data_IF_642599996489
#
_entry.id   IF_642599996489
#
_cell.length_a   1.000
_cell.length_b   1.000
_cell.length_c   1.000
_cell.angle_alpha   90.00
_cell.angle_beta   90.00
_cell.angle_gamma   90.00
#
_symmetry.space_group_name_H-M   'P 1'
#
loop_
_entity.id
_entity.type
_entity.pdbx_description
1 polymer ?
#
# COMPACT_ATOMS: atom_id res chain seq x y z
N UNK A 1 52.91 -19.87 36.69
CA UNK A 1 52.10 -18.82 36.90
C UNK A 1 51.24 -18.53 35.96
N UNK A 2 49.66 -18.40 35.88
CA UNK A 2 49.01 -18.08 34.41
C UNK A 2 48.61 -17.07 34.87
N UNK A 3 48.91 -16.62 33.59
CA UNK A 3 48.86 -15.19 33.27
C UNK A 3 47.27 -14.31 33.01
N UNK A 4 46.74 -13.86 33.64
CA UNK A 4 45.21 -13.24 33.46
C UNK A 4 45.24 -12.79 32.38
N UNK A 5 44.91 -12.78 31.40
CA UNK A 5 44.91 -11.96 30.32
C UNK A 5 43.37 -10.98 30.53
N UNK A 6 43.39 -9.81 30.96
CA UNK A 6 42.33 -9.00 31.11
C UNK A 6 41.69 -8.84 29.19
N UNK A 7 40.24 -8.99 29.37
CA UNK A 7 39.60 -8.99 28.30
C UNK A 7 39.10 -8.05 28.28
N UNK A 8 38.80 -7.00 27.16
CA UNK A 8 38.21 -6.04 27.20
C UNK A 8 36.61 -6.00 27.17
N UNK A 9 36.23 -5.59 27.74
CA UNK A 9 34.18 -5.24 27.70
C UNK A 9 33.71 -4.34 27.24
N UNK A 10 32.84 -4.15 26.98
CA UNK A 10 32.04 -2.78 26.18
C UNK A 10 31.81 -1.81 27.65
N UNK A 11 31.50 -0.77 26.88
CA UNK A 11 32.00 0.48 28.13
C UNK A 11 30.48 1.19 27.85
N UNK A 12 30.02 1.61 28.68
CA UNK A 12 28.15 1.83 28.49
C UNK A 12 28.52 3.39 27.61
N UNK A 13 29.24 3.94 27.60
CA UNK A 13 29.46 5.12 26.75
C UNK A 13 29.35 4.48 25.30
N UNK A 14 30.02 3.49 24.98
CA UNK A 14 29.51 3.05 23.56
C UNK A 14 28.21 2.79 23.40
N UNK A 15 27.83 1.98 24.58
CA UNK A 15 26.35 1.97 24.23
C UNK A 15 25.42 3.28 24.09
N UNK A 16 25.75 3.68 25.16
CA UNK A 16 24.63 5.46 25.09
C UNK A 16 25.07 6.12 23.56
N UNK A 17 26.14 6.21 23.19
CA UNK A 17 26.29 7.08 21.81
C UNK A 17 25.69 5.79 20.81
N UNK A 18 26.09 4.74 20.87
CA UNK A 18 25.93 4.15 19.72
C UNK A 18 23.78 4.05 19.70
N UNK A 19 22.82 4.05 21.16
CA UNK A 19 21.31 4.09 20.74
C UNK A 19 21.36 5.41 20.35
N UNK A 20 21.97 6.57 20.99
CA UNK A 20 21.99 7.82 20.59
C UNK A 20 21.82 8.29 18.66
N UNK A 21 23.16 7.59 18.11
CA UNK A 21 23.57 7.48 16.83
C UNK A 21 21.85 7.27 16.35
N UNK A 22 21.48 5.78 16.43
CA UNK A 22 20.62 5.05 15.72
C UNK A 22 19.26 5.92 16.21
N UNK A 23 19.12 6.56 17.39
CA UNK A 23 17.71 7.15 17.35
C UNK A 23 17.79 8.32 16.23
N UNK A 24 18.80 9.35 16.13
CA UNK A 24 18.75 10.28 15.40
C UNK A 24 18.62 9.47 13.54
N UNK A 25 19.41 8.43 13.32
CA UNK A 25 18.77 7.86 12.33
C UNK A 25 17.19 7.72 11.95
N UNK A 26 16.77 6.68 12.80
CA UNK A 26 15.14 6.67 12.83
C UNK A 26 14.49 7.68 12.78
N UNK A 27 14.52 8.74 13.24
CA UNK A 27 14.09 9.99 13.00
C UNK A 27 13.94 10.91 11.49
N UNK A 28 15.34 10.63 11.05
CA UNK A 28 15.32 10.61 9.81
C UNK A 28 14.72 9.65 8.75
N UNK A 29 14.83 8.36 8.94
CA UNK A 29 14.20 7.33 8.24
C UNK A 29 12.37 7.21 8.12
N UNK A 30 12.37 7.24 9.09
CA UNK A 30 10.67 6.99 9.57
C UNK A 30 10.17 8.10 8.59
N UNK A 31 10.12 9.51 8.31
CA UNK A 31 9.24 10.50 7.13
C UNK A 31 9.42 9.77 5.90
N UNK A 32 10.83 9.59 5.87
CA UNK A 32 10.63 9.10 4.22
C UNK A 32 10.31 7.90 3.97
N UNK A 33 10.24 6.94 4.78
CA UNK A 33 9.71 5.50 4.45
C UNK A 33 7.90 6.04 4.76
N UNK A 34 6.93 6.61 5.41
CA UNK A 34 5.93 6.79 5.40
C UNK A 34 5.46 7.85 4.36
N UNK A 35 6.48 8.42 3.34
CA UNK A 35 6.35 9.35 2.28
C UNK A 35 6.11 8.39 0.94
N UNK A 36 6.73 7.26 1.41
CA UNK A 36 7.12 6.38 -0.51
C UNK A 36 5.94 5.59 0.08
N UNK A 37 5.69 5.08 1.05
CA UNK A 37 4.43 4.15 1.22
C UNK A 37 3.25 4.77 1.13
N UNK A 38 2.72 6.31 1.31
CA UNK A 38 1.65 7.12 1.38
C UNK A 38 1.27 7.13 -0.97
N UNK A 39 2.96 7.82 -1.17
CA UNK A 39 3.01 7.53 -2.57
C UNK A 39 2.78 6.00 -3.34
N UNK A 40 2.89 5.05 -2.91
CA UNK A 40 2.90 3.92 -3.29
C UNK A 40 1.42 3.47 -3.22
N UNK A 41 0.90 3.82 -2.00
CA UNK A 41 -1.12 3.51 -1.70
C UNK A 41 -1.41 4.69 -2.60
N UNK A 42 -1.28 5.58 -3.40
CA UNK A 42 -1.91 6.37 -3.93
C UNK A 42 -1.94 5.98 -5.53
N UNK A 43 -0.44 5.72 -6.14
CA UNK A 43 -0.43 5.29 -7.01
C UNK A 43 -1.25 3.54 -7.41
N UNK A 44 -1.03 2.49 -6.34
CA UNK A 44 -1.79 1.71 -6.33
C UNK A 44 -3.25 1.85 -6.75
N UNK A 45 -4.04 3.05 -5.95
CA UNK A 45 -5.29 3.56 -6.27
C UNK A 45 -5.83 4.00 -6.90
N UNK A 46 -5.35 4.66 -7.87
CA UNK A 46 -5.10 5.18 -8.86
C UNK A 46 -4.95 3.90 -10.39
N UNK A 47 -4.03 3.02 -10.64
CA UNK A 47 -4.01 1.82 -10.95
C UNK A 47 -4.83 0.91 -10.86
N UNK A 48 -5.78 0.54 -9.77
CA UNK A 48 -7.07 -0.18 -9.14
C UNK A 48 -8.27 0.63 -10.27
N UNK A 49 -8.34 1.65 -9.92
CA UNK A 49 -9.29 3.01 -10.33
C UNK A 49 -9.10 2.49 -12.16
N UNK A 50 -8.03 3.02 -12.40
CA UNK A 50 -8.52 2.10 -13.93
C UNK A 50 -8.37 1.06 -14.44
N UNK A 51 -7.37 0.32 -13.59
CA UNK A 51 -7.90 -1.06 -14.25
C UNK A 51 -9.47 -1.20 -13.89
N UNK A 52 -10.47 -1.01 -13.05
CA UNK A 52 -11.60 -1.23 -13.03
C UNK A 52 -12.20 -0.46 -14.17
N UNK A 53 -12.23 0.72 -14.44
CA UNK A 53 -12.62 1.25 -16.01
C UNK A 53 -12.38 0.72 -16.85
N UNK A 54 -11.36 0.07 -17.74
CA UNK A 54 -10.27 -1.10 -18.63
C UNK A 54 -11.75 -2.06 -18.21
N UNK A 55 -12.35 -2.96 -17.45
CA UNK A 55 -13.27 -3.73 -17.02
C UNK A 55 -14.44 -3.58 -17.57
N UNK A 56 -14.87 -1.88 -17.07
CA UNK A 56 -16.19 -1.56 -17.50
C UNK A 56 -16.10 -1.13 -18.61
N UNK A 57 -15.47 -0.60 -19.56
CA UNK A 57 -15.15 -0.43 -20.94
C UNK A 57 -15.34 -1.60 -21.70
N UNK A 58 -14.70 -3.15 -21.21
CA UNK A 58 -14.87 -4.57 -21.83
C UNK A 58 -15.92 -4.92 -21.43
N UNK A 59 -16.86 -4.56 -20.55
CA UNK A 59 -18.18 -5.24 -20.18
C UNK A 59 -18.97 -4.72 -21.19
N UNK A 60 -18.84 -3.21 -21.27
CA UNK A 60 -20.08 -2.60 -22.31
C UNK A 60 -19.71 -2.98 -23.81
N UNK A 61 -18.81 -3.08 -24.51
CA UNK A 61 -18.41 -3.19 -25.39
C UNK A 61 -19.26 -4.71 -25.96
N UNK A 62 -18.98 -5.30 -24.76
CA UNK A 62 -19.55 -6.92 -25.35
C UNK A 62 -21.07 -7.22 -25.28
N UNK A 63 -22.11 -6.18 -23.94
CA UNK A 63 -23.30 -6.16 -23.32
C UNK A 63 -23.95 -5.16 -24.07
N UNK A 64 -23.54 -4.10 -25.04
CA UNK A 64 -24.45 -3.23 -25.88
C UNK A 64 -24.77 -1.75 -24.79
N UNK A 65 -23.68 -1.13 -24.58
CA UNK A 65 -24.35 -0.06 -23.45
C UNK A 65 -24.81 0.03 -22.39
N UNK A 66 -25.31 -1.17 -21.85
CA UNK A 66 -25.81 -1.68 -20.60
C UNK A 66 -25.06 -0.94 -19.19
N UNK A 67 -25.65 -0.08 -18.66
CA UNK A 67 -24.92 0.43 -17.46
C UNK A 67 -24.42 -0.56 -16.45
N UNK A 68 -23.04 -0.81 -16.28
CA UNK A 68 -22.13 -1.23 -15.52
C UNK A 68 -22.20 -1.58 -13.83
N UNK A 69 -22.52 -2.36 -13.12
CA UNK A 69 -22.76 -2.04 -11.55
C UNK A 69 -21.29 -3.00 -10.82
N UNK A 70 -20.78 -2.79 -10.41
CA UNK A 70 -19.54 -3.42 -9.44
C UNK A 70 -20.31 -5.06 -9.25
N UNK A 71 -21.70 -4.97 -8.97
CA UNK A 71 -22.31 -6.23 -8.97
C UNK A 71 -22.00 -7.06 -10.15
N UNK A 72 -22.61 -6.65 -11.12
CA UNK A 72 -22.51 -7.52 -12.12
C UNK A 72 -21.07 -7.64 -12.92
N UNK A 73 -20.47 -6.60 -12.62
CA UNK A 73 -18.38 -7.04 -12.71
C UNK A 73 -18.17 -8.06 -11.95
N UNK A 74 -18.66 -8.29 -10.88
CA UNK A 74 -18.43 -9.22 -9.68
C UNK A 74 -18.90 -10.60 -10.06
N UNK A 75 -19.92 -10.77 -10.92
CA UNK A 75 -21.01 -11.76 -10.94
C UNK A 75 -20.71 -12.46 -12.37
N UNK A 76 -20.34 -11.29 -13.41
CA UNK A 76 -19.46 -12.11 -14.53
C UNK A 76 -18.12 -12.36 -15.02
N UNK A 77 -17.70 -12.44 -13.40
CA UNK A 77 -15.70 -12.46 -13.24
C UNK A 77 -15.10 -11.69 -14.21
N UNK A 78 -15.38 -10.83 -14.17
CA UNK A 78 -14.26 -9.36 -14.32
C UNK A 78 -13.47 -9.13 -13.33
N UNK A 79 -13.73 -9.29 -12.50
CA UNK A 79 -12.96 -8.44 -11.02
C UNK A 79 -12.51 -9.93 -10.12
N UNK A 80 -11.81 -10.26 -9.46
CA UNK A 80 -10.78 -11.23 -8.97
C UNK A 80 -11.21 -10.54 -7.85
N UNK A 81 -11.11 -11.78 -6.84
CA UNK A 81 -11.18 -11.99 -5.23
C UNK A 81 -10.32 -10.49 -5.01
N UNK A 82 -9.13 -10.55 -5.37
CA UNK A 82 -8.25 -9.92 -4.90
C UNK A 82 -8.41 -7.77 -5.02
N UNK A 83 -9.18 -8.08 -6.17
CA UNK A 83 -9.79 -6.73 -6.62
C UNK A 83 -10.93 -6.22 -5.43
N UNK A 84 -11.97 -7.43 -5.30
CA UNK A 84 -12.79 -6.67 -4.75
C UNK A 84 -12.67 -6.50 -3.14
N UNK A 85 -11.92 -7.40 -2.43
CA UNK A 85 -11.18 -6.41 -1.17
C UNK A 85 -10.33 -5.39 -1.32
N UNK A 86 -9.63 -4.71 -2.56
CA UNK A 86 -9.18 -3.88 -2.38
C UNK A 86 -10.14 -2.41 -2.84
N UNK A 87 -11.13 -2.94 -3.56
CA UNK A 87 -12.11 -1.85 -3.83
C UNK A 87 -13.07 -1.88 -2.75
N UNK A 88 -13.45 -2.90 -1.47
CA UNK A 88 -13.63 -2.96 -0.48
C UNK A 88 -12.90 -1.68 0.61
N UNK A 89 -11.78 -1.89 0.41
CA UNK A 89 -10.76 -1.28 1.32
C UNK A 89 -10.45 0.26 1.14
N UNK A 90 -10.55 0.37 -0.32
CA UNK A 90 -10.39 1.52 -0.90
C UNK A 90 -11.66 2.14 -0.91
N UNK A 91 -12.66 2.22 -0.88
CA UNK A 91 -14.07 2.32 -0.63
C UNK A 91 -14.53 3.16 -1.89
N UNK A 92 -13.88 2.23 -2.54
CA UNK A 92 -14.29 2.64 -4.51
C UNK A 92 -15.69 2.81 -5.14
N UNK A 93 -16.66 3.53 -5.19
CA UNK A 93 -17.53 3.22 -5.95
C UNK A 93 -17.86 3.91 -7.05
N UNK A 94 -18.50 2.82 -7.77
CA UNK A 94 -19.11 3.26 -9.20
C UNK A 94 -20.36 4.73 -8.90
N UNK A 95 -20.23 5.63 -9.49
CA UNK A 95 -21.30 6.93 -9.39
C UNK A 95 -21.95 6.76 -11.10
N UNK A 96 -22.63 5.76 -12.04
CA UNK A 96 -22.56 5.66 -13.17
C UNK A 96 -21.45 5.10 -13.99
N UNK A 97 -20.86 5.56 -15.12
CA UNK A 97 -20.06 4.96 -15.70
C UNK A 97 -18.53 5.31 -15.31
N UNK A 98 -18.23 5.84 -14.08
CA UNK A 98 -16.81 6.28 -13.45
C UNK A 98 -16.88 5.77 -12.21
N UNK A 99 -15.77 5.44 -11.97
CA UNK A 99 -15.36 4.75 -10.98
C UNK A 99 -14.85 5.73 -9.73
N UNK A 100 -14.79 6.21 -8.90
CA UNK A 100 -14.79 6.84 -8.30
C UNK A 100 -14.00 6.37 -6.73
N UNK A 101 -13.16 6.36 -6.33
CA UNK A 101 -12.06 6.60 -4.92
C UNK A 101 -12.85 7.31 -4.29
N UNK A 102 -13.71 6.98 -3.10
CA UNK A 102 -14.26 7.56 -1.95
C UNK A 102 -13.31 8.01 -1.24
N UNK A 103 -13.01 8.95 -0.88
CA UNK A 103 -12.19 9.58 0.34
C UNK A 103 -12.74 9.18 1.77
N UNK A 104 -12.32 8.21 2.27
CA UNK A 104 -12.16 8.55 3.42
C UNK A 104 -11.68 9.78 4.12
#
# INVERSE_FOLDING_TARGET
MVKQNKRKGFTLIEVVTTVFIIGLLVLLVLPNVNHVRAFAERKQQTALVQTVQTQVDLYRNENGSAPATLKDLADKSYLSEGQLAQIDKAAITLKGDQVVAGKK
#
